data_IF_236067252370
#
_entry.id   IF_236067252370
#
_cell.length_a   1.000
_cell.length_b   1.000
_cell.length_c   1.000
_cell.angle_alpha   90.00
_cell.angle_beta   90.00
_cell.angle_gamma   90.00
#
_symmetry.space_group_name_H-M   'P 1'
#
loop_
_entity.id
_entity.type
_entity.pdbx_description
1 polymer ?
#
# COMPACT_ATOMS: atom_id res chain seq x y z
N UNK A 1 2.09 -14.71 -2.18
CA UNK A 1 2.15 -12.52 -2.50
C UNK A 1 3.96 -12.25 -2.39
N UNK A 2 3.95 -11.35 -3.21
CA UNK A 2 4.98 -11.04 -3.52
C UNK A 2 5.75 -9.84 -2.18
N UNK A 3 6.91 -9.68 -2.45
CA UNK A 3 7.61 -8.98 -1.64
C UNK A 3 6.84 -7.39 -1.04
N UNK A 4 7.29 -7.12 -2.27
CA UNK A 4 6.77 -5.49 -2.44
C UNK A 4 5.12 -5.26 -1.84
N UNK A 5 4.18 -6.53 -2.33
CA UNK A 5 2.90 -6.13 -1.96
C UNK A 5 3.05 -6.45 -0.20
N UNK A 6 3.62 -7.10 0.36
CA UNK A 6 3.79 -7.29 1.44
C UNK A 6 4.38 -6.01 2.24
N UNK A 7 5.08 -5.50 1.89
CA UNK A 7 5.45 -4.54 2.41
C UNK A 7 4.65 -3.21 2.51
N UNK A 8 3.72 -2.95 1.42
CA UNK A 8 3.38 -2.06 1.17
C UNK A 8 2.16 -2.20 2.00
N UNK A 9 1.51 -3.13 2.74
CA UNK A 9 0.50 -3.81 3.61
C UNK A 9 0.63 -3.33 5.15
N UNK A 10 2.17 -3.80 5.17
CA UNK A 10 2.68 -3.79 6.60
C UNK A 10 3.15 -2.00 6.56
N UNK A 11 3.23 -1.70 6.02
CA UNK A 11 3.84 0.16 5.81
C UNK A 11 2.45 0.55 6.07
N UNK A 12 1.30 0.48 5.47
CA UNK A 12 -0.31 0.88 5.23
C UNK A 12 -0.62 0.85 6.94
N UNK A 13 -0.34 -0.51 7.02
CA UNK A 13 -1.16 -0.86 8.78
C UNK A 13 -0.23 -0.30 9.76
N UNK A 14 0.76 -0.26 9.50
CA UNK A 14 1.64 0.77 10.88
C UNK A 14 1.44 2.30 10.71
N UNK A 15 1.04 2.81 9.87
CA UNK A 15 0.90 3.94 10.26
C UNK A 15 -0.43 4.62 10.42
N UNK A 16 -1.10 3.58 9.89
CA UNK A 16 -3.15 3.34 10.34
C UNK A 16 -2.86 2.78 11.72
N UNK A 17 -2.27 2.63 12.38
CA UNK A 17 -2.00 2.17 13.36
C UNK A 17 -1.81 3.28 14.39
N UNK A 18 -1.12 4.72 14.24
CA UNK A 18 -0.68 5.53 14.39
C UNK A 18 -1.97 6.17 14.54
N UNK A 19 -2.30 6.19 13.80
CA UNK A 19 -3.96 7.46 14.39
C UNK A 19 -3.54 8.60 12.47
N UNK A 20 -2.94 7.71 11.68
CA UNK A 20 -2.93 9.02 10.63
C UNK A 20 -3.84 8.87 9.68
N UNK A 21 -3.98 10.44 8.77
CA UNK A 21 -5.34 9.86 7.72
C UNK A 21 -4.35 9.14 6.90
N UNK A 22 -5.84 8.82 6.36
CA UNK A 22 -5.53 7.83 5.08
C UNK A 22 -4.70 7.86 3.66
N UNK A 23 -4.32 9.44 3.86
CA UNK A 23 -3.49 10.40 2.57
C UNK A 23 -2.29 9.53 2.85
N UNK A 24 -2.08 9.77 4.22
CA UNK A 24 -0.54 9.14 4.78
C UNK A 24 -0.49 7.77 4.88
N UNK A 25 -1.43 7.01 4.69
CA UNK A 25 -1.19 5.56 5.18
C UNK A 25 -0.61 5.08 3.80
N UNK A 26 -1.84 5.73 2.76
CA UNK A 26 -1.23 5.50 0.97
C UNK A 26 0.02 5.95 0.56
N UNK A 27 0.25 6.96 1.14
CA UNK A 27 1.64 7.42 0.85
C UNK A 27 3.06 6.40 1.08
N UNK A 28 2.57 6.13 2.64
CA UNK A 28 3.67 5.18 2.79
C UNK A 28 4.08 3.59 2.17
N UNK A 29 2.23 3.17 2.17
CA UNK A 29 2.34 1.90 0.95
C UNK A 29 3.29 2.59 -0.24
N UNK A 30 3.07 3.68 -1.39
CA UNK A 30 3.52 3.49 -1.87
C UNK A 30 5.15 3.75 -1.89
N UNK A 31 5.80 4.52 -1.16
CA UNK A 31 7.24 4.60 -0.63
C UNK A 31 7.68 2.91 -0.28
N UNK A 32 7.21 2.01 0.09
CA UNK A 32 7.71 0.85 0.72
C UNK A 32 7.50 -0.07 -0.96
N UNK A 33 6.42 -0.04 -1.73
CA UNK A 33 6.32 -0.09 -2.83
C UNK A 33 7.88 0.16 -3.70
N UNK A 34 7.93 1.85 -3.75
CA UNK A 34 9.29 2.30 -4.47
C UNK A 34 10.19 1.54 -3.85
N UNK A 35 10.84 1.69 -2.85
CA UNK A 35 12.03 0.97 -1.93
C UNK A 35 12.43 -0.33 -2.54
N UNK A 36 11.11 -1.19 -2.79
CA UNK A 36 11.45 -2.58 -3.32
C UNK A 36 11.16 -2.61 -5.04
N UNK A 37 11.05 -1.69 -5.63
CA UNK A 37 11.27 -1.65 -7.02
C UNK A 37 11.66 0.01 -7.40
N UNK A 38 13.09 0.31 -7.15
CA UNK A 38 13.78 1.38 -7.28
C UNK A 38 13.49 1.89 -9.20
N UNK A 39 13.77 0.67 -9.54
CA UNK A 39 13.88 1.29 -10.92
C UNK A 39 12.46 1.73 -11.50
N UNK A 40 11.07 1.37 -10.98
CA UNK A 40 9.96 1.80 -11.50
C UNK A 40 9.97 3.20 -11.24
N UNK A 41 8.38 3.62 -11.98
CA UNK A 41 8.34 5.44 -12.17
C UNK A 41 7.61 5.27 -11.05
N UNK A 42 7.69 6.79 -10.32
CA UNK A 42 6.29 7.05 -8.77
C UNK A 42 5.41 6.71 -8.91
N UNK A 43 5.18 7.11 -10.61
CA UNK A 43 3.68 6.86 -10.98
C UNK A 43 3.09 5.95 -11.17
N UNK A 44 3.94 4.71 -11.70
CA UNK A 44 3.91 3.03 -11.70
C UNK A 44 3.32 2.35 -10.30
N UNK A 45 4.27 2.53 -9.59
CA UNK A 45 4.64 2.50 -7.93
C UNK A 45 3.07 2.59 -7.48
N UNK A 46 2.73 3.93 -7.58
CA UNK A 46 1.85 4.54 -6.91
C UNK A 46 0.76 4.00 -7.02
N UNK A 47 0.41 3.43 -8.75
CA UNK A 47 -0.92 2.70 -8.90
C UNK A 47 -0.79 1.39 -8.24
N UNK A 48 0.29 0.34 -8.41
CA UNK A 48 0.41 -0.52 -7.99
C UNK A 48 -0.12 -0.91 -6.52
N UNK A 49 0.46 0.39 -5.79
CA UNK A 49 0.66 -0.12 -3.94
C UNK A 49 -0.62 0.31 -3.70
N UNK A 50 -1.52 1.16 -4.45
CA UNK A 50 -2.88 2.03 -4.07
C UNK A 50 -3.59 0.08 -4.62
N UNK A 51 -3.26 -0.38 -5.45
CA UNK A 51 -4.02 -1.48 -6.49
C UNK A 51 -4.23 -2.51 -5.14
N UNK A 52 -2.53 -2.84 -4.14
CA UNK A 52 -2.60 -3.74 -3.39
C UNK A 52 -3.48 -3.67 -2.21
N UNK A 53 -3.55 -2.63 -1.72
CA UNK A 53 -4.49 -1.59 -0.65
C UNK A 53 -5.91 -2.03 -0.93
N UNK A 54 -6.53 -1.14 -1.86
CA UNK A 54 -7.97 -1.35 -2.38
C UNK A 54 -8.14 -3.14 -2.41
N UNK A 55 -6.67 -3.93 -3.18
CA UNK A 55 -7.73 -5.22 -3.29
C UNK A 55 -7.77 -5.85 -2.10
N UNK A 56 -7.22 -5.33 -0.43
CA UNK A 56 -7.65 -5.92 0.68
C UNK A 56 -8.46 -5.39 1.14
N UNK A 57 -8.95 -4.28 0.74
CA UNK A 57 -10.28 -3.61 1.38
C UNK A 57 -11.45 -4.19 1.08
N UNK A 58 -10.98 -4.09 -0.34
CA UNK A 58 -12.54 -4.32 -0.71
C UNK A 58 -12.73 -6.22 -0.68
N UNK A 59 -12.15 -6.80 -0.53
CA UNK A 59 -12.35 -8.40 0.12
C UNK A 59 -13.41 -8.08 1.25
N UNK A 60 -13.08 -7.44 2.12
CA UNK A 60 -13.44 -7.20 3.72
C UNK A 60 -14.72 -6.97 3.28
N UNK A 61 -15.07 -5.68 2.69
CA UNK A 61 -16.33 -4.87 2.19
C UNK A 61 -17.41 -6.19 1.72
N UNK A 62 -16.85 -7.05 0.83
CA UNK A 62 -17.50 -7.96 -0.12
C UNK A 62 -18.06 -8.93 0.89
N UNK A 63 -17.63 -9.37 2.32
CA UNK A 63 -17.72 -10.05 3.04
C UNK A 63 -19.11 -9.95 3.80
N UNK A 64 -19.34 -8.54 3.85
CA UNK A 64 -20.38 -7.92 4.67
C UNK A 64 -21.67 -8.19 4.16
#
# INVERSE_FOLDING_TARGET
>A
MNVAAAAVLKAFESVRRSGRPSVDCYRAGVEAWRHQHPDQSAEYAAKQAVAVILATHVKIRIEE
#
